data_IF_997045017293
#
_entry.id   IF_997045017293
#
_cell.length_a   1.000
_cell.length_b   1.000
_cell.length_c   1.000
_cell.angle_alpha   90.00
_cell.angle_beta   90.00
_cell.angle_gamma   90.00
#
_symmetry.space_group_name_H-M   'P 1'
#
loop_
_entity.id
_entity.type
_entity.pdbx_description
1 polymer ?
#
# COMPACT_ATOMS: atom_id res chain seq x y z
N UNK A 1 22.15 -20.40 23.55
CA UNK A 1 23.09 -20.83 25.06
C UNK A 1 23.88 -19.63 25.41
N UNK A 2 23.47 -20.09 26.55
CA UNK A 2 24.07 -18.74 28.09
C UNK A 2 24.38 -17.48 27.95
N UNK A 3 23.67 -16.61 28.55
CA UNK A 3 23.45 -15.60 29.34
C UNK A 3 24.76 -15.83 30.60
N UNK A 4 25.84 -14.93 30.40
CA UNK A 4 26.46 -15.09 31.92
C UNK A 4 26.87 -13.69 31.66
N UNK A 5 26.58 -12.57 32.78
CA UNK A 5 26.98 -12.26 33.59
C UNK A 5 28.27 -11.88 33.91
N UNK A 6 28.30 -10.40 34.46
CA UNK A 6 28.91 -9.75 35.47
C UNK A 6 28.17 -8.66 36.34
N UNK A 7 27.94 -9.02 37.37
CA UNK A 7 27.71 -8.02 38.13
C UNK A 7 28.19 -8.08 39.15
N UNK A 8 28.64 -6.32 39.11
CA UNK A 8 28.82 -5.69 40.27
C UNK A 8 28.08 -4.26 40.83
N UNK A 9 27.23 -4.44 41.37
CA UNK A 9 27.18 -3.48 42.71
C UNK A 9 27.42 -1.94 42.92
N UNK A 10 26.32 -1.15 42.80
CA UNK A 10 26.34 0.03 43.73
C UNK A 10 26.45 1.40 43.10
N UNK A 11 25.77 2.12 42.80
CA UNK A 11 25.21 3.24 43.23
C UNK A 11 23.48 3.41 42.49
N UNK A 12 22.46 3.20 43.69
CA UNK A 12 21.31 3.50 43.16
C UNK A 12 21.23 5.24 44.23
N UNK A 13 20.50 6.00 43.07
CA UNK A 13 19.74 7.03 43.04
C UNK A 13 19.78 8.25 42.43
N UNK A 14 18.71 8.56 41.76
CA UNK A 14 18.35 9.94 41.21
C UNK A 14 18.95 10.26 39.57
N UNK A 15 18.85 9.17 38.68
CA UNK A 15 18.79 9.50 37.20
C UNK A 15 17.77 8.99 36.31
N UNK A 16 16.76 8.20 36.62
CA UNK A 16 15.72 7.44 35.81
C UNK A 16 14.64 8.81 35.13
N UNK A 17 15.10 9.27 34.39
CA UNK A 17 13.65 9.83 33.96
C UNK A 17 14.14 9.74 32.01
N UNK A 18 13.88 8.07 31.29
CA UNK A 18 15.19 7.28 30.87
C UNK A 18 14.97 8.28 28.92
N UNK A 19 16.30 8.04 28.49
CA UNK A 19 16.36 8.21 27.27
C UNK A 19 15.89 6.79 26.47
N UNK A 20 15.18 6.80 26.06
CA UNK A 20 14.20 5.78 25.25
C UNK A 20 14.25 6.31 23.67
N UNK A 21 15.59 6.25 23.24
CA UNK A 21 16.65 7.15 22.24
C UNK A 21 15.98 6.48 20.79
N UNK A 22 14.94 7.15 20.51
CA UNK A 22 14.83 7.51 18.81
C UNK A 22 15.06 6.20 18.16
N UNK A 23 13.82 5.37 17.49
CA UNK A 23 13.82 3.74 16.99
C UNK A 23 12.91 4.65 16.32
N UNK A 24 12.02 5.37 16.00
CA UNK A 24 10.95 6.49 15.32
C UNK A 24 11.65 7.48 14.73
N UNK A 25 12.58 8.14 14.65
CA UNK A 25 12.94 9.22 13.65
C UNK A 25 13.49 8.83 12.15
N UNK A 26 12.13 8.00 11.68
CA UNK A 26 13.01 8.41 10.32
C UNK A 26 12.19 9.82 9.86
N UNK A 27 13.42 10.02 8.76
CA UNK A 27 13.52 11.64 8.03
C UNK A 27 13.53 11.19 6.38
N UNK A 28 12.51 11.50 6.44
CA UNK A 28 12.22 11.55 4.78
C UNK A 28 11.95 13.05 4.45
N UNK A 29 12.90 13.13 4.04
CA UNK A 29 13.29 14.44 3.30
C UNK A 29 12.61 15.11 2.17
N UNK A 30 10.99 14.78 2.27
CA UNK A 30 10.39 15.56 1.10
C UNK A 30 10.69 16.90 0.77
N UNK A 31 12.19 17.24 0.65
CA UNK A 31 12.36 18.84 0.24
C UNK A 31 11.70 19.52 -0.98
N UNK A 32 10.78 18.71 -1.87
CA UNK A 32 10.36 19.41 -3.33
C UNK A 32 8.72 19.01 -2.91
N UNK A 33 8.12 19.66 -2.97
CA UNK A 33 6.23 19.94 -2.79
C UNK A 33 5.60 18.99 -4.10
N UNK A 34 6.21 18.51 -5.14
CA UNK A 34 5.74 17.83 -6.39
C UNK A 34 6.08 16.37 -5.85
N UNK A 35 6.97 15.47 -5.29
CA UNK A 35 7.28 14.61 -4.26
C UNK A 35 6.23 14.28 -3.50
N UNK A 36 5.73 14.92 -2.81
CA UNK A 36 4.05 14.84 -2.13
C UNK A 36 3.33 14.47 -2.80
N UNK A 37 3.37 14.79 -3.92
CA UNK A 37 2.04 14.06 -4.58
C UNK A 37 2.10 12.69 -4.60
N UNK A 38 3.64 12.25 -5.30
CA UNK A 38 4.01 10.66 -4.74
C UNK A 38 3.45 9.64 -3.89
N UNK A 39 4.18 10.28 -2.72
CA UNK A 39 4.84 9.80 -1.34
C UNK A 39 4.06 10.26 -0.42
N UNK A 40 2.97 11.12 -0.10
CA UNK A 40 2.39 11.52 0.86
C UNK A 40 1.89 10.71 2.12
N UNK A 41 1.47 10.80 3.38
CA UNK A 41 1.06 9.87 3.87
C UNK A 41 1.73 9.36 4.74
N UNK A 42 1.83 8.14 5.32
CA UNK A 42 2.76 7.84 6.71
C UNK A 42 4.07 6.98 5.86
N UNK A 43 4.30 7.84 5.07
CA UNK A 43 6.16 7.92 4.25
C UNK A 43 6.42 9.58 4.50
N UNK A 44 5.65 10.31 4.79
CA UNK A 44 6.04 11.58 4.72
C UNK A 44 5.32 12.02 6.37
N UNK A 45 4.96 11.30 7.08
CA UNK A 45 4.90 11.74 8.50
C UNK A 45 6.01 11.70 9.50
N UNK A 46 5.92 12.23 10.23
CA UNK A 46 6.92 12.26 11.50
C UNK A 46 6.23 11.80 13.19
N UNK A 47 7.20 11.89 13.87
CA UNK A 47 6.87 11.40 15.18
C UNK A 47 6.28 10.56 15.61
N UNK A 48 4.76 11.26 16.62
CA UNK A 48 3.65 10.04 17.09
C UNK A 48 2.42 10.14 15.66
N UNK A 49 2.77 10.66 14.77
CA UNK A 49 1.43 10.62 13.46
C UNK A 49 1.96 9.31 12.83
N UNK A 50 3.68 9.76 12.83
CA UNK A 50 4.17 8.18 11.71
C UNK A 50 3.45 6.80 12.89
N UNK A 51 3.80 6.74 14.04
CA UNK A 51 3.99 5.72 14.99
C UNK A 51 2.43 5.62 15.06
N UNK A 52 1.13 6.24 14.84
CA UNK A 52 0.15 5.68 15.05
C UNK A 52 -0.73 4.89 13.89
N UNK A 53 -0.06 5.89 12.78
CA UNK A 53 -0.56 5.25 11.46
C UNK A 53 0.31 3.62 11.11
N UNK A 54 1.17 3.34 11.24
CA UNK A 54 2.20 2.48 11.34
C UNK A 54 1.67 1.36 11.78
N UNK A 55 1.20 1.53 13.28
CA UNK A 55 0.05 0.89 14.04
C UNK A 55 -1.10 0.15 13.58
N UNK A 56 -1.40 0.92 13.07
CA UNK A 56 -2.88 0.46 11.91
C UNK A 56 -2.63 -0.27 11.33
N UNK A 57 -1.74 -0.02 10.45
CA UNK A 57 -1.08 -0.63 9.15
C UNK A 57 -0.27 -2.26 9.16
N UNK A 58 0.46 -2.29 10.42
CA UNK A 58 1.79 -3.66 11.03
C UNK A 58 0.69 -4.72 10.55
N UNK A 59 -0.44 -4.55 11.39
CA UNK A 59 -1.23 -6.39 11.97
C UNK A 59 -1.98 -6.71 10.63
N UNK A 60 -2.02 -5.85 8.93
CA UNK A 60 -2.09 -6.61 8.01
C UNK A 60 -0.35 -7.26 6.98
N UNK A 61 0.09 -6.84 7.82
CA UNK A 61 1.47 -7.52 7.26
C UNK A 61 2.12 -8.66 8.19
N UNK A 62 1.41 -9.37 9.27
CA UNK A 62 1.90 -9.82 10.12
C UNK A 62 1.60 -11.20 9.27
N UNK A 63 2.32 -12.26 9.82
CA UNK A 63 2.46 -13.56 8.68
C UNK A 63 1.57 -14.53 8.14
N UNK A 64 0.43 -15.00 9.53
CA UNK A 64 -0.56 -15.26 8.88
C UNK A 64 -1.55 -14.51 7.82
N UNK A 65 -1.61 -13.16 8.09
CA UNK A 65 -2.15 -12.01 6.28
C UNK A 65 -1.14 -12.05 5.55
N UNK A 66 0.06 -12.07 5.35
CA UNK A 66 0.52 -12.50 4.27
C UNK A 66 0.36 -14.04 3.74
N UNK A 67 0.45 -15.21 4.35
CA UNK A 67 -0.20 -16.16 3.87
C UNK A 67 -1.50 -16.15 2.90
N UNK A 68 -2.53 -15.29 3.42
CA UNK A 68 -3.71 -15.07 2.94
C UNK A 68 -3.07 -14.75 1.52
N UNK A 69 -2.00 -13.65 1.34
CA UNK A 69 -1.95 -13.30 0.23
C UNK A 69 -0.68 -14.21 -0.87
N UNK A 70 -0.69 -15.13 -0.87
CA UNK A 70 0.04 -16.15 -1.12
C UNK A 70 -0.77 -16.49 -2.60
N UNK A 71 -1.87 -17.08 -2.94
CA UNK A 71 -2.60 -17.59 -4.11
C UNK A 71 -2.56 -16.29 -4.90
N UNK A 72 -2.40 -15.20 -4.54
CA UNK A 72 -3.06 -14.07 -5.62
C UNK A 72 -1.04 -13.53 -6.39
N UNK A 73 -0.41 -14.16 -5.64
CA UNK A 73 0.76 -13.96 -5.83
C UNK A 73 1.15 -15.12 -6.88
N UNK A 74 1.03 -16.33 -6.23
CA UNK A 74 1.11 -17.40 -7.75
C UNK A 74 0.39 -17.03 -8.62
N UNK A 75 -0.78 -16.39 -8.73
CA UNK A 75 -1.88 -16.40 -9.81
C UNK A 75 -0.91 -15.18 -10.85
N UNK A 76 -0.82 -14.14 -10.52
CA UNK A 76 0.09 -13.50 -10.84
C UNK A 76 1.22 -13.45 -11.60
N UNK A 77 1.99 -14.18 -11.04
CA UNK A 77 3.11 -15.00 -11.22
C UNK A 77 3.11 -15.83 -12.45
N UNK A 78 2.33 -16.78 -12.54
CA UNK A 78 1.71 -17.81 -13.71
C UNK A 78 1.14 -17.27 -14.23
N UNK A 79 0.75 -15.88 -14.46
CA UNK A 79 -0.09 -15.30 -16.18
C UNK A 79 1.14 -14.54 -16.57
N UNK A 80 2.23 -14.09 -15.64
CA UNK A 80 3.57 -13.66 -16.96
C UNK A 80 4.30 -14.49 -17.47
N UNK A 81 4.66 -16.12 -16.64
CA UNK A 81 4.96 -17.36 -17.05
C UNK A 81 4.39 -17.47 -18.32
N UNK A 82 2.98 -17.82 -18.34
CA UNK A 82 2.38 -18.35 -19.42
C UNK A 82 2.50 -16.96 -20.43
N UNK A 83 2.43 -15.78 -20.52
CA UNK A 83 2.91 -14.51 -21.37
C UNK A 83 3.87 -15.26 -22.69
N UNK A 84 5.09 -15.13 -21.32
CA UNK A 84 6.42 -15.42 -21.94
C UNK A 84 6.69 -16.85 -23.00
N UNK A 85 5.86 -17.99 -22.09
CA UNK A 85 5.55 -19.26 -22.96
C UNK A 85 5.00 -18.72 -24.55
N UNK A 86 3.96 -18.05 -24.35
CA UNK A 86 3.22 -17.51 -25.88
C UNK A 86 4.69 -16.44 -26.62
N UNK A 87 5.64 -16.03 -25.82
CA UNK A 87 6.28 -15.03 -26.84
C UNK A 87 7.20 -16.16 -27.51
N UNK A 88 7.58 -16.60 -26.26
CA UNK A 88 8.36 -18.14 -27.31
C UNK A 88 8.18 -18.75 -28.44
N UNK A 89 6.52 -19.28 -27.93
CA UNK A 89 6.28 -19.91 -29.10
C UNK A 89 6.22 -19.75 -30.40
N UNK A 90 5.51 -17.57 -30.44
CA UNK A 90 5.28 -17.53 -31.54
C UNK A 90 6.53 -17.25 -32.36
N UNK A 91 7.94 -16.60 -31.78
CA UNK A 91 8.89 -16.11 -32.14
C UNK A 91 10.17 -16.98 -32.41
N UNK A 92 10.03 -18.38 -32.45
CA UNK A 92 10.75 -19.74 -32.18
C UNK A 92 11.41 -20.59 -31.09
N UNK A 93 12.08 -20.96 -31.09
CA UNK A 93 12.96 -21.85 -29.97
C UNK A 93 13.48 -21.35 -28.98
N UNK A 94 13.88 -19.94 -29.43
CA UNK A 94 14.73 -18.85 -28.38
C UNK A 94 14.35 -16.93 -28.54
N UNK A 95 14.14 -16.87 -27.13
CA UNK A 95 13.77 -15.26 -27.72
C UNK A 95 14.70 -14.50 -26.56
N UNK A 96 15.33 -13.47 -26.89
CA UNK A 96 15.47 -12.84 -25.62
C UNK A 96 14.67 -11.61 -25.51
N UNK A 97 14.48 -11.56 -24.06
CA UNK A 97 13.08 -10.69 -23.17
C UNK A 97 13.66 -9.69 -22.18
N UNK A 98 13.70 -8.43 -22.24
CA UNK A 98 13.50 -7.63 -21.33
C UNK A 98 12.37 -7.92 -20.50
N UNK A 99 12.90 -8.41 -19.31
CA UNK A 99 12.33 -8.68 -17.89
C UNK A 99 11.48 -7.42 -17.17
N UNK A 100 12.41 -6.11 -17.05
CA UNK A 100 12.06 -5.68 -16.39
C UNK A 100 10.59 -4.83 -16.76
N UNK A 101 9.90 -4.75 -17.62
CA UNK A 101 8.51 -3.79 -17.68
C UNK A 101 7.66 -4.85 -16.93
N UNK A 102 8.37 -5.91 -17.38
CA UNK A 102 7.20 -7.57 -16.81
C UNK A 102 7.42 -7.62 -15.53
N UNK A 103 8.47 -6.90 -14.53
CA UNK A 103 8.51 -7.32 -13.15
C UNK A 103 7.80 -5.98 -12.88
N UNK A 104 7.71 -4.98 -13.20
CA UNK A 104 6.79 -3.66 -12.73
C UNK A 104 5.30 -4.24 -12.93
N UNK A 105 4.78 -4.58 -13.95
CA UNK A 105 3.60 -4.96 -14.22
C UNK A 105 3.04 -5.86 -12.80
N UNK A 106 3.79 -7.14 -12.90
CA UNK A 106 3.81 -7.74 -12.24
C UNK A 106 3.73 -7.55 -10.93
N UNK A 107 4.45 -6.63 -10.11
CA UNK A 107 4.14 -5.86 -9.07
C UNK A 107 3.03 -5.24 -8.46
N UNK A 108 2.92 -4.60 -9.70
CA UNK A 108 1.49 -3.59 -9.70
C UNK A 108 0.47 -4.87 -9.50
N UNK A 109 0.32 -5.63 -10.70
CA UNK A 109 -1.17 -6.99 -10.65
C UNK A 109 -0.95 -7.35 -9.05
N UNK A 110 0.60 -8.33 -8.44
CA UNK A 110 0.33 -8.48 -7.21
C UNK A 110 -0.17 -7.55 -6.21
N UNK A 111 0.11 -6.72 -5.61
CA UNK A 111 -0.25 -5.41 -4.72
C UNK A 111 -1.75 -5.52 -5.29
N UNK A 112 -1.82 -5.01 -6.52
CA UNK A 112 -3.34 -4.82 -6.85
C UNK A 112 -4.86 -6.20 -6.43
N UNK A 113 -4.48 -7.13 -6.54
CA UNK A 113 -5.11 -8.20 -6.10
C UNK A 113 -4.82 -8.59 -4.38
N UNK A 114 -3.86 -8.36 -4.24
CA UNK A 114 -3.50 -8.82 -2.68
C UNK A 114 -4.40 -7.55 -1.67
N UNK A 115 -4.22 -6.77 -2.19
CA UNK A 115 -4.30 -5.18 -1.65
C UNK A 115 -6.44 -4.56 -1.55
N UNK A 116 -6.73 -5.17 -3.11
CA UNK A 116 -7.61 -4.45 -3.43
C UNK A 116 -9.08 -5.86 -3.57
N UNK A 117 -7.88 -6.70 -3.87
CA UNK A 117 -9.03 -7.90 -3.90
C UNK A 117 -9.78 -7.66 -5.44
N UNK A 118 -11.65 -7.73 -5.17
CA UNK A 118 -12.82 -7.69 -6.29
C UNK A 118 -12.28 -6.84 -7.10
N UNK A 119 -11.88 -5.49 -6.24
CA UNK A 119 -11.55 -4.11 -7.08
C UNK A 119 -10.04 -3.71 -7.55
N UNK A 120 -9.22 -5.19 -7.92
CA UNK A 120 -7.80 -5.10 -8.41
C UNK A 120 -8.09 -4.49 -9.88
N UNK A 121 -8.66 -4.52 -10.48
CA UNK A 121 -8.37 -3.40 -11.98
C UNK A 121 -9.14 -1.92 -11.57
N UNK A 122 -9.46 -1.45 -10.47
CA UNK A 122 -8.89 -0.22 -10.23
C UNK A 122 -7.65 0.09 -9.65
N UNK A 123 -7.05 -0.90 -8.68
CA UNK A 123 -6.41 -0.93 -8.39
C UNK A 123 -4.59 -0.56 -9.18
N UNK A 124 -5.02 -1.68 -10.61
CA UNK A 124 -3.96 -1.65 -11.84
C UNK A 124 -4.49 -0.40 -12.57
N UNK A 125 -5.08 0.20 -12.33
CA UNK A 125 -5.47 1.68 -12.87
C UNK A 125 -4.91 2.85 -12.40
N UNK A 126 -4.96 2.86 -10.62
CA UNK A 126 -4.15 3.42 -9.69
C UNK A 126 -2.59 3.53 -9.78
N UNK A 127 -1.86 2.05 -10.30
CA UNK A 127 -0.70 1.86 -10.45
C UNK A 127 0.02 3.31 -12.07
N UNK A 128 -1.01 2.62 -13.08
CA UNK A 128 -0.78 3.29 -14.22
C UNK A 128 -1.06 4.70 -13.91
N UNK A 129 -1.55 5.32 -13.29
CA UNK A 129 -1.58 6.43 -12.74
C UNK A 129 -0.53 7.21 -12.07
N UNK A 130 0.11 6.21 -11.38
CA UNK A 130 0.68 6.78 -10.44
C UNK A 130 2.10 6.66 -10.97
N UNK A 131 2.51 5.70 -12.10
CA UNK A 131 3.70 5.71 -13.51
C UNK A 131 3.62 6.51 -13.80
N UNK A 132 2.14 7.13 -14.44
CA UNK A 132 2.51 8.66 -15.27
C UNK A 132 2.83 9.88 -14.41
N UNK A 133 2.27 9.88 -13.13
CA UNK A 133 2.74 10.94 -12.34
C UNK A 133 4.17 10.99 -11.92
N UNK A 134 4.62 9.68 -11.48
CA UNK A 134 6.22 10.14 -11.64
C UNK A 134 7.00 10.26 -12.86
N UNK A 135 6.46 10.19 -14.43
CA UNK A 135 7.00 10.69 -15.43
C UNK A 135 7.48 11.89 -15.01
N UNK A 136 6.23 12.68 -14.85
CA UNK A 136 5.68 14.08 -15.07
C UNK A 136 6.67 14.66 -13.54
N UNK A 137 6.80 14.20 -12.59
CA UNK A 137 7.77 14.49 -11.23
C UNK A 137 8.93 14.48 -11.86
N UNK A 138 9.31 13.29 -12.41
CA UNK A 138 10.83 13.14 -12.70
C UNK A 138 11.44 14.32 -13.78
N UNK A 139 10.31 14.63 -14.61
CA UNK A 139 10.89 15.61 -15.98
C UNK A 139 10.82 17.34 -15.18
N UNK A 140 9.64 17.19 -14.15
CA UNK A 140 10.23 18.65 -13.33
C UNK A 140 11.34 18.84 -12.83
N UNK A 141 11.56 18.02 -11.66
CA UNK A 141 12.67 17.96 -10.92
C UNK A 141 14.41 18.00 -11.86
N UNK A 142 13.94 17.73 -13.22
CA UNK A 142 15.26 18.65 -14.20
C UNK A 142 15.12 19.70 -14.34
N UNK A 143 14.43 20.97 -13.99
CA UNK A 143 14.15 21.76 -14.29
C UNK A 143 14.56 22.46 -12.46
N UNK A 144 15.11 23.93 -12.99
CA UNK A 144 15.59 24.80 -11.81
C UNK A 144 14.43 24.83 -10.75
N UNK A 145 14.14 24.67 -10.17
CA UNK A 145 13.31 24.92 -9.04
C UNK A 145 12.90 26.39 -8.60
N UNK A 146 12.00 26.65 -9.04
CA UNK A 146 10.77 27.82 -9.00
C UNK A 146 9.82 28.04 -8.12
N UNK A 147 9.90 28.40 -7.03
CA UNK A 147 9.08 28.46 -5.84
C UNK A 147 7.60 29.06 -6.14
N UNK A 148 6.82 28.43 -6.03
CA UNK A 148 5.48 29.15 -6.88
C UNK A 148 5.20 28.48 -8.21
N UNK A 149 5.96 27.69 -8.60
CA UNK A 149 5.05 27.46 -10.25
C UNK A 149 4.47 26.02 -10.28
N UNK A 150 4.45 25.44 -9.33
CA UNK A 150 3.67 24.16 -8.89
C UNK A 150 1.68 24.55 -8.66
N UNK A 151 1.83 26.20 -8.68
CA UNK A 151 0.64 26.86 -8.91
C UNK A 151 -0.37 27.61 -10.03
N UNK A 152 0.65 27.55 -11.08
CA UNK A 152 0.91 28.10 -12.28
C UNK A 152 0.11 27.08 -13.39
N UNK A 153 -0.84 27.42 -13.88
CA UNK A 153 -1.72 26.47 -15.06
C UNK A 153 -1.14 25.98 -16.40
N UNK A 154 0.14 25.42 -15.88
CA UNK A 154 1.18 24.26 -17.12
C UNK A 154 0.53 23.20 -17.52
N UNK A 155 0.51 22.91 -18.74
CA UNK A 155 0.06 21.37 -18.93
C UNK A 155 0.05 20.17 -18.01
N UNK A 156 1.57 20.43 -17.55
CA UNK A 156 2.10 19.62 -16.71
C UNK A 156 1.11 19.68 -15.24
N UNK A 157 1.00 20.70 -14.68
CA UNK A 157 0.66 20.99 -13.69
C UNK A 157 -1.00 20.29 -13.76
N UNK A 158 -1.67 20.64 -14.30
CA UNK A 158 -3.08 20.33 -15.12
C UNK A 158 -3.12 19.06 -15.12
N UNK A 159 -2.15 18.14 -15.30
CA UNK A 159 -2.33 16.49 -15.73
C UNK A 159 -2.09 16.52 -14.45
N UNK A 160 -0.91 16.84 -13.34
CA UNK A 160 -0.92 16.11 -12.08
C UNK A 160 -2.16 16.04 -11.20
N UNK A 161 -2.94 17.63 -11.03
CA UNK A 161 -3.86 17.78 -10.30
C UNK A 161 -4.84 16.53 -11.08
N UNK A 162 -4.94 16.15 -12.08
CA UNK A 162 -6.54 15.64 -12.67
C UNK A 162 -6.08 13.87 -12.24
N UNK A 163 -4.20 13.15 -12.50
CA UNK A 163 -4.63 12.16 -12.11
C UNK A 163 -4.65 12.26 -10.44
N UNK A 164 -3.98 13.44 -9.27
CA UNK A 164 -4.27 13.14 -8.24
C UNK A 164 -5.72 13.04 -7.62
N UNK A 165 -6.84 13.62 -8.58
CA UNK A 165 -8.08 14.12 -8.55
C UNK A 165 -8.55 12.67 -8.70
N UNK A 166 -8.28 11.68 -10.09
CA UNK A 166 -8.98 10.28 -10.36
C UNK A 166 -8.47 9.10 -9.05
N UNK A 167 -7.32 9.39 -8.89
CA UNK A 167 -6.91 8.53 -7.74
C UNK A 167 -7.69 8.56 -6.77
N UNK A 168 -8.04 9.93 -6.22
CA UNK A 168 -9.15 10.08 -4.64
C UNK A 168 -10.27 9.52 -5.00
N UNK A 169 -10.78 10.06 -6.13
CA UNK A 169 -12.01 9.37 -6.83
C UNK A 169 -12.20 8.04 -6.49
N UNK A 170 -11.31 7.24 -7.48
CA UNK A 170 -11.24 5.38 -7.47
C UNK A 170 -10.94 5.17 -5.93
N UNK A 171 -10.11 5.34 -5.24
CA UNK A 171 -9.94 5.27 -3.60
C UNK A 171 -11.24 5.42 -2.74
N UNK A 172 -11.91 6.48 -2.76
CA UNK A 172 -12.84 6.79 -2.18
C UNK A 172 -14.36 5.92 -2.88
N UNK A 173 -14.27 4.87 -4.36
CA UNK A 173 -15.10 4.72 -5.23
C UNK A 173 -15.17 3.29 -3.89
N UNK A 174 -13.85 2.61 -3.87
CA UNK A 174 -12.99 1.51 -3.54
C UNK A 174 -13.50 1.32 -1.95
N UNK A 175 -12.94 2.32 -1.04
CA UNK A 175 -13.66 2.75 0.08
C UNK A 175 -15.00 2.91 0.29
N UNK A 176 -15.92 3.12 -0.41
CA UNK A 176 -17.22 3.31 -0.15
C UNK A 176 -17.80 1.66 -0.81
N UNK A 177 -17.58 1.35 -1.74
CA UNK A 177 -18.16 -0.67 -2.05
C UNK A 177 -18.00 -1.24 -0.91
N UNK A 178 -16.65 -1.44 0.11
CA UNK A 178 -16.43 -2.07 0.85
C UNK A 178 -17.15 -1.80 2.18
N UNK A 179 -17.27 -0.33 2.64
CA UNK A 179 -18.25 0.64 3.66
C UNK A 179 -20.19 -0.32 3.35
N UNK A 180 -20.02 -0.36 2.35
CA UNK A 180 -21.76 -1.03 2.03
C UNK A 180 -21.70 -2.79 2.03
N UNK A 181 -20.61 -3.38 1.39
CA UNK A 181 -20.35 -4.91 1.72
C UNK A 181 -20.50 -4.97 3.16
N UNK A 182 -20.03 -4.58 3.93
CA UNK A 182 -19.55 -4.52 5.63
C UNK A 182 -20.98 -4.39 5.80
N UNK A 183 -21.95 -3.29 5.93
CA UNK A 183 -23.05 -2.74 6.15
C UNK A 183 -24.10 -3.63 5.59
N UNK A 184 -23.66 -4.64 4.45
CA UNK A 184 -25.10 -6.10 3.88
C UNK A 184 -24.84 -6.78 5.17
N UNK A 185 -23.23 -7.44 5.01
CA UNK A 185 -23.28 -8.34 5.83
C UNK A 185 -23.74 -8.14 7.19
N UNK A 186 -23.30 -7.25 7.60
CA UNK A 186 -23.99 -7.29 9.34
C UNK A 186 -25.35 -7.24 9.56
N UNK A 187 -26.38 -6.36 8.63
CA UNK A 187 -27.60 -6.35 8.83
C UNK A 187 -27.85 -8.47 8.52
N UNK A 188 -27.98 -9.15 7.42
CA UNK A 188 -27.66 -10.41 7.21
C UNK A 188 -27.41 -11.26 8.52
N UNK A 189 -26.61 -10.84 9.23
CA UNK A 189 -25.67 -11.61 10.28
C UNK A 189 -26.83 -11.23 11.19
N UNK A 190 -27.88 -10.35 11.51
CA UNK A 190 -28.90 -9.92 12.28
C UNK A 190 -29.80 -10.90 11.77
N UNK A 191 -30.06 -10.61 10.82
CA UNK A 191 -31.18 -11.46 10.35
C UNK A 191 -31.34 -12.78 10.30
N UNK A 192 -30.11 -13.37 10.37
CA UNK A 192 -29.87 -14.96 10.81
C UNK A 192 -29.56 -15.27 12.06
N UNK A 193 -29.31 -14.42 12.73
CA UNK A 193 -29.04 -14.32 14.15
C UNK A 193 -30.66 -14.73 14.68
N UNK A 194 -31.36 -13.37 14.69
CA UNK A 194 -33.01 -13.68 14.93
C UNK A 194 -33.56 -14.65 15.14
N UNK A 195 -33.71 -15.22 13.71
CA UNK A 195 -34.18 -16.71 13.04
C UNK A 195 -33.71 -17.46 13.83
N UNK A 196 -32.46 -17.68 13.88
CA UNK A 196 -32.08 -18.93 14.54
C UNK A 196 -32.49 -18.66 16.14
N UNK A 197 -32.25 -17.46 16.61
CA UNK A 197 -33.05 -17.54 17.92
C UNK A 197 -34.76 -17.44 18.00
N UNK A 198 -35.38 -17.63 16.89
CA UNK A 198 -36.57 -17.87 16.96
C UNK A 198 -36.98 -19.46 16.74
N UNK A 199 -36.14 -20.41 15.79
CA UNK A 199 -36.67 -21.52 15.36
C UNK A 199 -35.76 -22.15 16.84
N UNK A 200 -35.10 -21.97 18.30
CA UNK A 200 -34.87 -22.25 19.64
C UNK A 200 -35.76 -21.94 20.64
N UNK A 201 -36.82 -21.00 20.22
CA UNK A 201 -38.12 -20.43 21.10
C UNK A 201 -39.06 -21.91 20.58
N UNK A 202 -38.91 -21.58 19.54
CA UNK A 202 -40.21 -22.66 18.87
C UNK A 202 -39.84 -23.98 18.67
N UNK A 203 -38.98 -24.46 19.87
CA UNK A 203 -38.71 -26.09 19.64
C UNK A 203 -38.82 -26.44 21.40
N UNK A 204 -38.72 -25.66 22.33
CA UNK A 204 -39.25 -26.24 23.09
C UNK A 204 -40.76 -25.91 24.11
#
# INVERSE_FOLDING_TARGET
MAWTSFNDHDNESRAHQGSFSKVYDFEMNASFPLVRLLVGGLASYKGDKWARHRRIINPAFHLEKIKNMVPAFYHCCSEVVAKWDHLVLDKGLSCEVDVWPWLVIMTADVISHAAFGSSYREGQRIFELQGELSSLIAQELKKPYIPGLSFFPTKNNKRMKAIDKEIDIILRGMVSKRKVEKQKAMICWGYCLHRAQRNLEEVE
#
